data_IF_319603899123
#
_entry.id   IF_319603899123
#
_cell.length_a   1.000
_cell.length_b   1.000
_cell.length_c   1.000
_cell.angle_alpha   90.00
_cell.angle_beta   90.00
_cell.angle_gamma   90.00
#
_symmetry.space_group_name_H-M   'P 1'
#
loop_
_entity.id
_entity.type
_entity.pdbx_description
1 polymer ?
#
# COMPACT_ATOMS: atom_id res chain seq x y z
N UNK A 1 19.18 5.51 -24.60
CA UNK A 1 18.43 7.37 -24.37
C UNK A 1 19.19 6.97 -22.55
N UNK A 2 19.51 8.21 -22.44
CA UNK A 2 20.13 8.35 -21.02
C UNK A 2 18.54 9.20 -20.30
N UNK A 3 18.31 9.39 -18.97
CA UNK A 3 17.61 10.36 -18.10
C UNK A 3 18.73 11.57 -17.12
N UNK A 4 18.91 12.79 -17.16
CA UNK A 4 19.58 13.50 -16.93
C UNK A 4 18.81 14.23 -16.11
N UNK A 5 18.95 14.99 -14.64
CA UNK A 5 18.21 16.03 -13.72
C UNK A 5 19.14 17.10 -14.28
N UNK A 6 18.51 18.26 -14.21
CA UNK A 6 18.97 19.44 -14.54
C UNK A 6 18.47 20.95 -14.09
N UNK A 7 18.61 21.45 -13.42
CA UNK A 7 18.26 22.92 -13.08
C UNK A 7 18.43 23.10 -11.30
N UNK A 8 17.82 24.05 -10.90
CA UNK A 8 18.19 24.47 -9.26
C UNK A 8 16.63 23.88 -8.30
N UNK A 9 16.98 23.68 -7.42
CA UNK A 9 15.90 22.74 -6.49
C UNK A 9 16.20 23.43 -5.22
N UNK A 10 15.17 24.46 -4.57
CA UNK A 10 15.43 25.76 -2.93
C UNK A 10 14.15 24.50 -2.53
N UNK A 11 14.96 24.33 -0.88
CA UNK A 11 14.22 23.70 -0.01
C UNK A 11 14.42 24.16 1.04
N UNK A 12 13.28 25.01 1.49
CA UNK A 12 13.48 26.13 2.49
C UNK A 12 12.58 25.01 3.96
N UNK A 13 13.29 25.98 5.32
CA UNK A 13 12.52 25.79 6.72
C UNK A 13 12.18 27.14 7.11
N UNK A 14 10.73 26.90 7.34
CA UNK A 14 10.02 28.48 7.60
C UNK A 14 10.68 28.31 9.44
N UNK A 15 10.57 27.20 9.89
CA UNK A 15 10.83 26.99 11.70
C UNK A 15 12.09 27.83 11.96
N UNK A 16 12.99 27.64 11.02
CA UNK A 16 14.54 27.76 11.58
C UNK A 16 15.10 28.91 10.54
N UNK A 17 14.51 29.37 9.23
CA UNK A 17 14.94 30.48 8.19
C UNK A 17 16.11 29.61 7.39
N UNK A 18 16.21 28.37 7.26
CA UNK A 18 17.50 27.62 6.61
C UNK A 18 17.18 27.19 5.67
N UNK A 19 17.75 27.42 4.59
CA UNK A 19 17.32 27.44 2.64
C UNK A 19 18.89 26.19 2.48
N UNK A 20 18.38 25.59 1.64
CA UNK A 20 18.87 24.63 0.69
C UNK A 20 19.16 24.98 -0.53
N UNK A 21 20.48 25.53 -1.67
CA UNK A 21 20.25 25.79 -2.78
C UNK A 21 20.49 24.48 -3.67
N UNK A 22 19.62 23.61 -4.31
CA UNK A 22 20.99 22.01 -5.29
C UNK A 22 20.85 22.95 -6.51
N UNK A 23 21.40 22.30 -7.33
CA UNK A 23 21.37 22.63 -9.13
C UNK A 23 22.47 21.33 -9.27
N UNK A 24 21.32 20.34 -9.95
CA UNK A 24 21.80 19.58 -10.69
C UNK A 24 22.32 19.60 -12.07
N UNK A 25 23.47 19.66 -12.56
CA UNK A 25 24.35 20.09 -13.72
C UNK A 25 23.84 19.26 -14.60
N UNK A 26 23.56 19.88 -16.03
CA UNK A 26 23.12 18.76 -17.07
C UNK A 26 25.07 18.78 -17.98
N UNK A 27 25.00 17.18 -18.44
CA UNK A 27 26.10 17.16 -19.48
C UNK A 27 26.90 18.59 -19.99
N UNK A 28 27.71 18.79 -19.78
CA UNK A 28 28.50 19.70 -20.41
C UNK A 28 29.19 19.20 -21.80
N UNK A 29 29.19 20.38 -23.30
CA UNK A 29 29.53 20.21 -24.63
C UNK A 29 31.16 19.81 -24.39
N UNK A 30 31.21 20.34 -23.46
CA UNK A 30 33.10 20.22 -23.55
C UNK A 30 33.49 19.35 -21.83
N UNK A 31 34.02 18.03 -21.87
CA UNK A 31 34.24 17.37 -21.09
C UNK A 31 33.53 15.82 -20.72
N UNK A 32 34.26 14.81 -20.84
CA UNK A 32 34.16 13.39 -20.93
C UNK A 32 33.17 12.58 -19.83
N UNK A 33 32.17 12.18 -20.02
CA UNK A 33 31.29 11.01 -18.84
C UNK A 33 31.68 11.11 -17.42
N UNK A 34 32.80 11.71 -17.12
CA UNK A 34 33.15 12.23 -15.56
C UNK A 34 32.20 12.95 -14.88
N UNK A 35 31.79 14.29 -15.92
CA UNK A 35 30.44 15.53 -15.67
C UNK A 35 28.96 15.20 -15.94
N UNK A 36 28.80 14.06 -15.77
CA UNK A 36 27.12 13.58 -15.99
C UNK A 36 26.54 13.59 -14.34
N UNK A 37 25.41 13.61 -14.06
CA UNK A 37 24.77 13.32 -12.97
C UNK A 37 25.52 14.33 -11.93
N UNK A 38 26.08 15.91 -12.18
CA UNK A 38 26.82 16.40 -11.51
C UNK A 38 25.35 17.14 -10.32
N UNK A 39 25.82 17.44 -9.20
CA UNK A 39 25.33 18.46 -8.10
C UNK A 39 25.80 19.35 -7.54
N UNK A 40 25.79 20.16 -7.67
CA UNK A 40 26.62 21.35 -6.08
C UNK A 40 25.08 21.96 -5.72
N UNK A 41 25.65 22.69 -4.63
CA UNK A 41 24.97 23.50 -3.61
C UNK A 41 25.12 24.17 -2.31
N UNK A 42 24.25 24.81 -1.77
CA UNK A 42 24.67 25.39 -0.67
C UNK A 42 23.59 25.45 0.98
N UNK A 43 24.10 25.76 1.75
CA UNK A 43 23.10 25.26 2.97
C UNK A 43 23.37 27.19 3.48
N UNK A 44 22.37 27.59 3.53
CA UNK A 44 22.35 29.26 4.12
C UNK A 44 21.30 29.39 5.09
N UNK A 45 21.87 30.45 6.10
CA UNK A 45 20.57 31.12 7.22
C UNK A 45 20.86 32.53 6.58
N UNK A 46 19.71 32.93 6.36
CA UNK A 46 19.26 34.07 5.76
C UNK A 46 20.96 34.47 4.81
N UNK A 47 21.70 35.75 4.86
CA UNK A 47 22.90 35.74 3.81
C UNK A 47 23.97 35.21 4.08
N UNK A 48 24.23 34.29 5.36
CA UNK A 48 25.03 33.67 5.94
C UNK A 48 25.01 32.05 5.19
N UNK A 49 26.43 31.55 4.42
CA UNK A 49 26.28 30.11 4.37
C UNK A 49 27.27 29.36 4.99
N UNK A 50 26.52 28.71 5.29
CA UNK A 50 26.60 27.85 6.31
C UNK A 50 27.87 26.00 5.88
N UNK A 51 27.36 25.72 4.71
CA UNK A 51 27.98 24.40 3.84
C UNK A 51 27.30 25.02 2.35
N UNK A 52 28.68 23.95 2.03
CA UNK A 52 28.51 23.85 0.46
C UNK A 52 28.73 21.90 -0.05
N UNK A 53 27.68 21.42 -0.59
CA UNK A 53 27.39 20.53 -1.32
C UNK A 53 28.50 20.32 -2.98
N UNK A 54 28.65 19.20 -2.95
CA UNK A 54 29.18 19.00 -3.96
C UNK A 54 29.44 17.56 -4.56
N UNK A 55 29.42 17.11 -6.01
CA UNK A 55 29.15 15.53 -6.11
C UNK A 55 28.39 15.12 -7.22
N UNK A 56 28.26 14.21 -7.26
CA UNK A 56 27.22 13.24 -8.67
C UNK A 56 26.11 12.40 -7.22
N UNK A 57 24.99 12.90 -7.72
CA UNK A 57 23.83 12.59 -7.06
C UNK A 57 23.55 10.72 -7.25
N UNK A 58 23.88 10.63 -8.15
CA UNK A 58 24.40 8.88 -8.16
C UNK A 58 25.12 8.17 -7.64
N UNK A 59 26.02 8.90 -7.11
CA UNK A 59 27.47 8.31 -6.19
C UNK A 59 27.99 9.12 -5.28
N UNK A 60 28.67 9.40 -4.72
CA UNK A 60 29.24 10.46 -3.96
C UNK A 60 29.10 11.79 -3.83
N UNK A 61 28.36 12.59 -2.75
CA UNK A 61 28.14 13.78 -2.56
C UNK A 61 28.51 14.58 -1.23
N UNK A 62 29.73 15.05 -1.16
CA UNK A 62 30.61 15.79 -0.27
C UNK A 62 29.93 16.97 0.13
N UNK A 63 30.29 17.41 1.34
CA UNK A 63 29.66 18.24 2.07
C UNK A 63 30.84 18.90 2.69
N UNK A 64 31.14 20.60 2.77
CA UNK A 64 31.87 21.39 3.20
C UNK A 64 31.44 22.55 4.38
N UNK A 65 31.34 22.14 5.47
CA UNK A 65 30.61 23.31 6.41
C UNK A 65 31.99 24.53 6.74
N UNK A 66 31.10 25.73 6.49
CA UNK A 66 32.04 26.63 6.81
C UNK A 66 32.49 26.85 8.11
N UNK A 67 33.87 27.45 8.48
CA UNK A 67 34.71 27.54 9.45
C UNK A 67 35.01 25.84 10.08
N UNK A 68 35.20 25.00 9.89
CA UNK A 68 35.55 23.36 9.45
C UNK A 68 36.13 23.40 8.40
N UNK A 69 37.70 23.22 8.43
CA UNK A 69 38.41 22.97 7.07
C UNK A 69 38.20 21.38 6.66
N UNK A 70 37.32 21.03 6.65
CA UNK A 70 37.52 19.77 6.19
C UNK A 70 36.21 19.48 5.30
N UNK A 71 36.34 18.84 3.68
CA UNK A 71 35.34 17.78 3.25
C UNK A 71 34.97 16.43 3.53
N UNK A 72 33.57 16.87 3.83
CA UNK A 72 33.01 15.34 4.71
C UNK A 72 32.29 14.57 3.46
N UNK A 73 32.28 13.15 3.37
CA UNK A 73 31.32 12.45 3.15
C UNK A 73 30.04 12.88 3.25
N UNK A 74 28.83 13.16 2.70
CA UNK A 74 27.44 13.25 2.61
C UNK A 74 26.72 12.35 2.51
N UNK A 75 26.77 11.73 1.32
CA UNK A 75 25.84 10.81 0.80
C UNK A 75 26.49 10.08 -0.09
N UNK A 76 26.14 8.64 0.05
CA UNK A 76 26.44 7.86 -1.15
C UNK A 76 25.33 6.64 -0.86
N UNK A 77 24.86 6.30 -2.27
CA UNK A 77 23.46 5.29 -2.44
C UNK A 77 24.27 3.82 -2.66
N UNK A 78 25.21 3.62 -1.90
CA UNK A 78 25.65 2.46 -1.67
C UNK A 78 24.45 1.54 -1.77
N UNK A 79 25.24 -0.35 -1.58
CA UNK A 79 24.32 -1.24 -1.68
C UNK A 79 23.53 -1.27 -0.57
N UNK A 80 24.09 -1.07 0.57
CA UNK A 80 23.59 -0.96 2.24
C UNK A 80 22.81 0.06 2.66
N UNK A 81 22.66 1.27 1.94
CA UNK A 81 21.67 1.97 1.94
C UNK A 81 20.77 1.82 1.25
N UNK A 82 20.44 1.36 -0.41
CA UNK A 82 19.37 0.91 -0.93
C UNK A 82 19.19 -0.30 -0.03
N UNK A 83 19.65 -1.21 0.63
CA UNK A 83 19.06 -2.31 1.08
C UNK A 83 18.23 -1.95 2.50
N UNK A 84 19.16 -0.68 3.17
CA UNK A 84 17.97 0.07 4.53
C UNK A 84 16.46 0.68 3.77
N UNK A 85 16.28 0.70 2.18
CA UNK A 85 14.97 1.21 1.76
C UNK A 85 13.83 0.62 2.75
N UNK A 86 12.60 1.56 2.45
CA UNK A 86 11.32 1.24 3.65
C UNK A 86 10.84 0.43 2.47
N UNK A 87 10.48 -1.11 2.33
CA UNK A 87 9.69 -1.61 1.52
C UNK A 87 8.35 -1.32 1.06
N UNK A 88 8.35 -0.59 -0.17
CA UNK A 88 6.80 -0.55 -0.69
C UNK A 88 6.09 -1.54 -0.55
N UNK A 89 4.77 -1.18 0.50
CA UNK A 89 3.71 -2.30 0.21
C UNK A 89 2.25 -1.80 -0.84
N UNK A 90 2.37 -2.56 -1.80
CA UNK A 90 0.90 -1.94 -2.53
C UNK A 90 -0.18 -3.35 -2.18
N UNK A 91 -1.41 -2.26 -2.46
CA UNK A 91 -2.95 -3.76 -2.43
C UNK A 91 -2.59 -4.60 -2.95
N UNK A 92 -2.84 -5.85 -2.50
CA UNK A 92 -3.08 -6.80 -3.36
C UNK A 92 -3.72 -6.77 -5.00
N UNK A 93 -3.29 -7.51 -5.79
CA UNK A 93 -3.83 -6.99 -6.77
C UNK A 93 -5.56 -7.17 -7.13
N UNK A 94 -5.57 -8.68 -6.68
CA UNK A 94 -7.10 -9.12 -6.26
C UNK A 94 -7.80 -8.20 -5.95
N UNK A 95 -7.68 -7.08 -4.65
CA UNK A 95 -8.14 -6.32 -3.91
C UNK A 95 -8.28 -4.63 -4.60
N UNK A 96 -6.82 -4.83 -5.59
CA UNK A 96 -7.47 -3.48 -6.32
C UNK A 96 -8.91 -2.56 -6.88
N UNK A 97 -9.27 -2.06 -7.35
CA UNK A 97 -10.33 -1.34 -7.98
C UNK A 97 -9.91 -0.93 -9.77
N UNK A 98 -10.92 -0.70 -10.48
CA UNK A 98 -10.91 -0.49 -11.93
C UNK A 98 -10.23 0.67 -12.03
N UNK A 99 -10.24 1.41 -11.06
CA UNK A 99 -9.31 2.42 -11.57
C UNK A 99 -8.03 2.96 -10.78
N UNK A 100 -7.24 1.80 -10.38
CA UNK A 100 -5.96 1.80 -9.84
C UNK A 100 -5.26 1.18 -10.77
N UNK A 101 -3.63 1.92 -10.51
CA UNK A 101 -3.13 2.22 -11.89
C UNK A 101 -2.77 0.50 -12.36
N UNK A 102 -2.39 -0.34 -10.89
CA UNK A 102 -1.74 -1.31 -11.66
C UNK A 102 -2.24 -2.22 -12.58
N UNK A 103 -3.86 -2.19 -11.79
CA UNK A 103 -4.94 -3.05 -12.36
C UNK A 103 -5.53 -2.55 -13.93
N UNK A 104 -5.09 -1.15 -13.61
CA UNK A 104 -6.30 -0.61 -15.17
C UNK A 104 -5.16 -0.29 -16.20
N UNK A 105 -3.51 -0.69 -15.72
CA UNK A 105 -2.61 -0.73 -16.94
C UNK A 105 -2.13 -1.95 -17.15
N UNK A 106 -2.77 -3.30 -16.83
CA UNK A 106 -2.24 -4.47 -16.79
C UNK A 106 -1.91 -5.00 -17.83
N UNK A 107 -2.70 -4.82 -19.00
CA UNK A 107 -2.23 -5.10 -20.21
C UNK A 107 -1.27 -4.87 -21.14
N UNK A 108 -1.39 -3.53 -20.93
CA UNK A 108 -0.18 -2.69 -21.20
C UNK A 108 1.15 -2.88 -21.16
N UNK A 109 1.04 -3.13 -20.06
CA UNK A 109 2.56 -3.53 -19.14
C UNK A 109 2.79 -5.13 -19.22
N UNK A 110 1.75 -5.67 -19.16
CA UNK A 110 2.22 -7.44 -19.65
C UNK A 110 2.51 -7.40 -21.10
N UNK A 111 1.82 -6.78 -22.32
CA UNK A 111 2.09 -6.87 -23.62
C UNK A 111 3.89 -5.75 -23.59
N UNK A 112 4.11 -4.84 -23.05
CA UNK A 112 5.57 -4.25 -22.71
C UNK A 112 6.61 -5.47 -22.08
N UNK A 113 6.23 -6.19 -21.17
CA UNK A 113 7.04 -7.06 -20.52
C UNK A 113 7.09 -8.55 -21.58
N UNK A 114 5.99 -8.94 -22.51
CA UNK A 114 6.56 -9.47 -23.45
C UNK A 114 6.69 -9.08 -24.93
N UNK A 115 7.15 -8.06 -24.98
CA UNK A 115 7.89 -7.34 -26.01
C UNK A 115 7.01 -7.03 -27.32
N UNK A 116 5.64 -7.32 -26.99
CA UNK A 116 4.61 -6.82 -28.20
C UNK A 116 4.18 -5.38 -28.26
N UNK A 117 5.07 -4.57 -28.99
CA UNK A 117 4.81 -3.77 -29.00
C UNK A 117 3.68 -3.32 -29.78
N UNK A 118 3.14 -4.10 -30.53
CA UNK A 118 1.75 -3.59 -31.40
C UNK A 118 0.29 -4.06 -30.29
N UNK A 119 0.44 -4.91 -29.56
CA UNK A 119 -0.59 -5.32 -29.01
C UNK A 119 -0.32 -4.44 -27.78
N UNK A 120 1.07 -3.43 -27.08
CA UNK A 120 0.97 -3.06 -26.35
C UNK A 120 0.22 -1.02 -26.81
N UNK A 121 0.60 -0.83 -27.90
CA UNK A 121 -0.17 0.30 -28.61
C UNK A 121 -1.86 0.00 -28.60
N UNK A 122 -2.39 -1.01 -28.97
CA UNK A 122 -3.99 -1.19 -28.82
C UNK A 122 -4.74 -1.73 -27.61
N UNK A 123 -3.95 -2.28 -26.41
CA UNK A 123 -4.29 -1.87 -25.45
C UNK A 123 -4.41 -0.49 -25.05
N UNK A 124 -3.33 0.00 -24.91
CA UNK A 124 -2.90 1.63 -24.66
C UNK A 124 -4.54 2.66 -25.25
N UNK A 125 -4.39 2.11 -26.61
CA UNK A 125 -5.37 3.35 -27.20
C UNK A 125 -6.58 2.95 -27.05
N UNK A 126 -7.23 1.54 -26.26
CA UNK A 126 -8.40 0.96 -25.73
C UNK A 126 -8.69 1.93 -24.47
N UNK A 127 -8.07 2.09 -23.71
CA UNK A 127 -7.85 2.45 -22.29
C UNK A 127 -8.39 4.11 -22.73
N UNK A 128 -7.38 5.25 -23.36
CA UNK A 128 -7.17 5.88 -24.00
C UNK A 128 -8.68 6.31 -24.54
N UNK A 129 -8.90 5.51 -25.04
CA UNK A 129 -10.40 5.96 -25.82
C UNK A 129 -11.87 5.77 -24.98
N UNK A 130 -11.46 4.87 -23.90
CA UNK A 130 -12.78 4.53 -22.82
C UNK A 130 -12.56 5.82 -22.35
N UNK A 131 -11.66 7.06 -21.53
CA UNK A 131 -11.22 7.78 -21.22
C UNK A 131 -11.73 9.50 -21.72
N UNK A 132 -11.22 9.16 -23.20
CA UNK A 132 -12.01 9.98 -23.96
C UNK A 132 -13.69 9.71 -24.50
N UNK A 133 -13.92 9.08 -24.03
CA UNK A 133 -15.54 8.80 -24.09
C UNK A 133 -16.51 8.94 -22.68
N UNK A 134 -15.93 8.95 -21.52
CA UNK A 134 -16.06 8.75 -20.37
C UNK A 134 -16.31 10.86 -20.29
N UNK A 135 -15.41 11.11 -20.67
CA UNK A 135 -14.84 12.87 -21.13
C UNK A 135 -16.02 13.35 -21.78
N UNK A 136 -16.11 12.83 -22.71
CA UNK A 136 -17.27 13.69 -23.41
C UNK A 136 -18.78 13.11 -22.96
N UNK A 137 -18.86 11.79 -22.22
CA UNK A 137 -20.48 11.79 -21.44
C UNK A 137 -20.34 12.88 -20.90
N UNK A 138 -19.71 13.25 -19.71
CA UNK A 138 -19.33 13.96 -18.95
C UNK A 138 -19.90 15.30 -19.12
N UNK A 139 -19.59 16.04 -20.13
CA UNK A 139 -19.59 17.45 -21.13
C UNK A 139 -20.93 17.19 -21.08
N UNK A 140 -21.66 16.19 -22.25
CA UNK A 140 -23.01 16.12 -22.51
C UNK A 140 -24.11 16.37 -21.39
N UNK A 141 -23.54 15.63 -20.33
CA UNK A 141 -24.61 15.32 -19.26
C UNK A 141 -24.30 16.58 -17.87
N UNK A 142 -23.51 17.67 -18.70
CA UNK A 142 -22.89 18.51 -18.13
C UNK A 142 -22.31 18.89 -16.38
N UNK A 143 -21.67 17.29 -15.99
CA UNK A 143 -21.24 16.97 -14.76
C UNK A 143 -19.96 17.41 -14.74
N UNK A 144 -19.12 17.81 -13.86
CA UNK A 144 -17.98 17.79 -13.84
C UNK A 144 -17.07 16.76 -13.17
N UNK A 145 -15.95 16.94 -13.51
CA UNK A 145 -15.37 15.78 -12.91
C UNK A 145 -14.84 16.26 -11.92
N UNK A 146 -14.42 15.34 -10.66
CA UNK A 146 -14.37 15.79 -9.31
C UNK A 146 -13.52 14.80 -9.02
N UNK A 147 -11.85 15.16 -8.69
CA UNK A 147 -11.28 14.24 -8.01
C UNK A 147 -11.51 13.47 -6.54
N UNK A 148 -11.49 12.41 -6.30
CA UNK A 148 -11.74 11.73 -5.27
C UNK A 148 -11.31 11.92 -3.53
N UNK A 149 -9.98 11.75 -3.92
CA UNK A 149 -9.23 11.80 -2.65
C UNK A 149 -8.30 13.40 -2.40
N UNK A 150 -8.26 14.55 -3.19
CA UNK A 150 -7.65 15.96 -3.38
C UNK A 150 -9.34 16.92 -3.33
N UNK A 151 -8.35 17.97 -2.87
CA UNK A 151 -9.43 19.31 -3.46
C UNK A 151 -8.81 20.58 -3.57
N UNK A 152 -8.51 21.23 -4.51
CA UNK A 152 -8.01 22.28 -4.64
C UNK A 152 -7.96 23.71 -3.63
N UNK A 153 -7.60 23.85 -2.81
CA UNK A 153 -7.74 25.07 -2.24
C UNK A 153 -7.55 26.49 -2.86
N UNK A 154 -8.47 27.03 -2.42
CA UNK A 154 -9.00 28.52 -3.57
C UNK A 154 -7.81 29.35 -3.33
N UNK A 155 -7.15 29.55 -2.07
CA UNK A 155 -6.37 30.74 -1.62
C UNK A 155 -4.96 30.27 -2.36
N UNK A 156 -4.19 29.34 -1.97
CA UNK A 156 -3.19 29.16 -2.27
C UNK A 156 -3.00 28.20 -4.17
N UNK A 157 -3.89 27.73 -4.45
CA UNK A 157 -3.95 27.23 -5.83
C UNK A 157 -3.45 25.92 -5.55
N UNK A 158 -3.31 25.04 -4.37
CA UNK A 158 -2.32 23.91 -4.43
C UNK A 158 -3.41 22.70 -4.23
N UNK A 159 -3.01 21.38 -4.49
CA UNK A 159 -3.87 19.96 -4.45
C UNK A 159 -3.21 20.22 -2.61
N UNK A 160 -4.43 19.83 -2.06
CA UNK A 160 -4.91 19.17 -0.37
C UNK A 160 -5.52 18.01 -0.32
N UNK A 161 -4.59 16.94 0.29
CA UNK A 161 -5.35 15.84 0.81
C UNK A 161 -6.33 16.18 1.16
N UNK A 162 -7.54 15.27 0.90
CA UNK A 162 -9.23 15.56 1.89
C UNK A 162 -8.72 15.23 3.15
N UNK A 163 -8.18 13.55 3.87
CA UNK A 163 -8.08 13.20 5.14
C UNK A 163 -6.77 13.32 5.71
N UNK A 164 -5.69 14.28 5.48
CA UNK A 164 -4.79 15.15 6.17
C UNK A 164 -4.92 15.12 7.58
N UNK A 165 -3.94 14.32 7.81
CA UNK A 165 -3.69 13.75 9.61
C UNK A 165 -2.17 14.91 10.09
N UNK A 166 -2.25 16.15 10.10
CA UNK A 166 -0.94 16.42 10.50
C UNK A 166 -0.55 16.44 12.00
N UNK A 167 -0.77 15.26 12.96
CA UNK A 167 -0.94 15.11 14.02
C UNK A 167 0.46 14.49 14.36
N UNK A 168 1.66 15.02 14.88
CA UNK A 168 2.80 13.95 15.04
C UNK A 168 2.34 12.31 15.04
N UNK A 169 2.47 11.09 15.66
CA UNK A 169 2.78 9.97 15.67
C UNK A 169 3.41 9.88 17.50
N UNK A 170 1.47 9.68 18.01
CA UNK A 170 1.76 9.16 19.61
C UNK A 170 1.75 8.19 19.64
N UNK A 171 3.48 7.50 20.23
CA UNK A 171 3.70 5.81 20.56
C UNK A 171 3.21 4.90 21.91
N UNK A 172 2.31 6.24 22.18
CA UNK A 172 1.23 5.44 23.46
C UNK A 172 0.11 5.54 23.06
N UNK A 173 -0.49 6.04 22.07
CA UNK A 173 -1.86 6.01 21.60
C UNK A 173 -1.65 4.95 20.78
N UNK A 174 -0.79 5.45 19.30
CA UNK A 174 -0.90 5.22 18.27
C UNK A 174 -0.52 3.85 18.17
N UNK A 175 -1.07 2.42 17.81
CA UNK A 175 -0.64 1.42 17.28
C UNK A 175 -0.21 1.24 15.67
N UNK A 176 -1.29 1.83 14.70
CA UNK A 176 -0.36 1.25 13.52
C UNK A 176 -1.52 2.37 12.75
N UNK A 177 -0.70 2.80 11.26
CA UNK A 177 -1.43 3.18 10.04
C UNK A 177 -1.85 2.49 8.94
N UNK A 178 -2.96 2.35 8.54
CA UNK A 178 -2.89 1.51 7.75
C UNK A 178 -3.94 2.36 6.73
N UNK A 179 -4.07 1.89 5.13
CA UNK A 179 -4.85 2.55 3.85
C UNK A 179 -5.98 2.22 3.98
N UNK A 180 -7.10 2.53 3.37
CA UNK A 180 -8.53 2.26 3.29
C UNK A 180 -8.85 2.79 1.88
N UNK A 181 -9.40 2.43 0.90
CA UNK A 181 -9.99 3.16 0.17
C UNK A 181 -9.39 4.74 -0.70
N UNK A 182 -8.16 4.41 -0.14
CA UNK A 182 -7.07 5.95 -0.37
C UNK A 182 -6.83 6.48 0.66
N UNK A 183 -7.92 6.27 2.53
CA UNK A 183 -8.08 7.23 3.13
C UNK A 183 -6.45 6.09 3.94
N UNK A 184 -5.99 7.15 4.53
CA UNK A 184 -4.95 6.77 5.92
C UNK A 184 -5.91 6.72 7.34
N UNK A 185 -5.70 5.64 7.53
CA UNK A 185 -6.42 5.63 9.40
C UNK A 185 -5.02 5.51 10.18
N UNK A 186 -5.58 6.02 11.44
CA UNK A 186 -4.49 5.30 12.73
C UNK A 186 -5.23 4.80 13.78
N UNK A 187 -5.00 3.86 13.58
CA UNK A 187 -5.37 2.55 14.68
C UNK A 187 -4.82 3.20 16.64
N UNK A 188 -5.75 3.54 16.96
CA UNK A 188 -5.57 3.92 18.37
C UNK A 188 -5.52 2.77 19.32
N UNK A 189 -5.35 3.18 20.40
CA UNK A 189 -5.48 1.97 21.42
C UNK A 189 -6.76 2.28 22.57
N UNK A 190 -7.40 3.26 22.69
CA UNK A 190 -8.45 3.48 23.13
C UNK A 190 -9.66 2.92 22.37
N UNK A 191 -9.67 2.90 21.08
CA UNK A 191 -10.38 2.73 19.96
C UNK A 191 -10.71 0.98 20.55
N UNK A 192 -9.84 0.30 20.63
CA UNK A 192 -10.34 -1.29 21.34
C UNK A 192 -11.40 -1.43 22.61
N UNK A 193 -11.56 -0.01 23.51
CA UNK A 193 -12.68 -0.42 25.18
C UNK A 193 -13.85 -0.88 24.21
N UNK A 194 -13.86 0.09 22.86
CA UNK A 194 -15.72 0.28 22.38
C UNK A 194 -16.79 -1.03 21.55
N UNK A 195 -15.22 -2.03 21.38
CA UNK A 195 -16.48 -3.20 20.36
C UNK A 195 -16.25 -4.33 21.26
N UNK A 196 -15.87 -4.50 22.51
CA UNK A 196 -16.44 -5.44 23.68
C UNK A 196 -17.21 -5.65 24.04
N UNK A 197 -18.33 -4.91 24.02
CA UNK A 197 -19.68 -4.64 25.04
C UNK A 197 -21.11 -5.15 24.65
N UNK A 198 -21.03 -6.37 23.97
CA UNK A 198 -21.99 -7.02 23.30
C UNK A 198 -22.38 -8.66 23.40
N UNK A 199 -21.74 -8.82 24.37
CA UNK A 199 -22.12 -10.25 25.38
C UNK A 199 -21.18 -10.60 26.48
N UNK A 200 -21.64 -9.89 27.76
CA UNK A 200 -21.13 -10.73 28.82
C UNK A 200 -22.64 -10.95 29.61
N UNK A 201 -22.90 -12.16 29.84
CA UNK A 201 -23.23 -13.17 31.10
C UNK A 201 -22.09 -13.12 32.15
N UNK A 202 -22.98 -13.79 33.40
CA UNK A 202 -22.20 -13.17 34.21
C UNK A 202 -21.59 -14.10 35.26
N UNK A 203 -20.17 -13.70 35.91
CA UNK A 203 -19.59 -14.59 36.87
C UNK A 203 -18.49 -14.98 37.49
N UNK A 204 -17.77 -15.65 38.12
CA UNK A 204 -17.47 -14.50 39.91
C UNK A 204 -16.16 -14.78 39.74
N UNK A 205 -16.01 -13.71 41.12
CA UNK A 205 -14.62 -13.22 41.45
C UNK A 205 -13.77 -13.57 42.02
N UNK A 206 -12.44 -13.28 42.12
CA UNK A 206 -11.42 -13.43 43.03
C UNK A 206 -10.55 -11.79 42.73
N UNK A 207 -10.41 -11.73 44.16
CA UNK A 207 -9.76 -10.33 44.33
C UNK A 207 -8.39 -10.63 45.05
N UNK A 208 -7.14 -9.79 44.69
CA UNK A 208 -5.96 -10.18 45.85
C UNK A 208 -5.19 -9.12 44.80
N UNK A 209 -3.91 -8.05 45.99
CA UNK A 209 -3.99 -7.03 45.34
C UNK A 209 -2.39 -6.66 45.26
N UNK A 210 -2.02 -6.15 45.27
CA UNK A 210 -0.48 -5.25 44.84
C UNK A 210 0.50 -4.96 45.96
N UNK A 211 1.30 -4.17 45.72
CA UNK A 211 2.13 -3.83 44.09
C UNK A 211 3.89 -3.93 44.23
N UNK A 212 4.56 -3.50 43.44
CA UNK A 212 5.37 -2.72 43.62
C UNK A 212 6.53 -2.57 42.38
N UNK A 213 6.91 -1.27 41.86
CA UNK A 213 7.95 -0.89 41.90
C UNK A 213 9.29 -1.81 40.63
N UNK A 214 9.24 -1.23 39.57
CA UNK A 214 10.75 -0.27 39.79
C UNK A 214 10.93 -0.11 37.75
N UNK A 215 10.92 1.16 37.89
CA UNK A 215 11.38 1.50 36.14
C UNK A 215 12.88 1.40 36.10
N UNK A 216 13.15 1.43 34.35
CA UNK A 216 14.39 2.09 33.49
C UNK A 216 14.58 1.43 32.37
N UNK A 217 14.65 1.80 31.25
CA UNK A 217 15.26 3.04 30.89
C UNK A 217 15.65 2.36 29.05
N UNK A 218 14.56 2.67 28.20
CA UNK A 218 15.02 4.52 26.94
C UNK A 218 16.14 4.07 26.13
N UNK A 219 15.60 4.77 24.87
CA UNK A 219 16.89 5.08 24.13
C UNK A 219 16.49 3.54 23.01
N UNK A 220 16.42 3.72 21.28
CA UNK A 220 16.46 5.11 20.53
C UNK A 220 15.20 5.28 19.46
N UNK A 221 15.15 6.31 19.27
CA UNK A 221 13.95 6.88 18.71
C UNK A 221 14.25 6.90 16.63
N UNK A 222 13.46 7.45 15.91
CA UNK A 222 13.63 7.19 14.48
C UNK A 222 13.54 8.61 13.80
N UNK A 223 14.17 9.24 12.68
CA UNK A 223 13.49 10.82 12.22
C UNK A 223 13.25 10.41 10.93
N UNK A 224 11.85 10.47 11.14
CA UNK A 224 10.85 11.14 9.87
C UNK A 224 10.80 12.36 9.28
N UNK A 225 10.70 12.42 7.74
CA UNK A 225 9.76 13.44 6.90
C UNK A 225 9.87 12.86 5.43
N UNK A 226 8.64 13.10 5.50
CA UNK A 226 7.89 13.54 4.07
C UNK A 226 7.99 14.78 3.60
N UNK A 227 7.82 15.50 2.62
CA UNK A 227 7.90 15.45 0.96
C UNK A 227 7.48 16.54 0.73
N UNK A 228 8.31 16.65 -0.34
CA UNK A 228 7.95 17.89 -2.30
C UNK A 228 8.23 16.54 -3.45
N UNK A 229 7.19 16.82 -4.26
CA UNK A 229 7.61 15.92 -5.34
C UNK A 229 6.39 16.32 -6.17
N UNK A 230 7.21 17.48 -6.87
CA UNK A 230 6.39 17.34 -8.20
C UNK A 230 6.04 16.01 -9.11
N UNK A 231 4.64 15.85 -9.38
CA UNK A 231 4.91 14.81 -10.50
C UNK A 231 4.66 14.73 -11.63
N UNK A 232 6.05 14.60 -12.63
CA UNK A 232 6.22 13.91 -13.90
C UNK A 232 5.74 12.47 -13.91
N UNK A 233 4.99 11.80 -14.77
CA UNK A 233 4.23 10.30 -15.01
C UNK A 233 5.41 9.88 -15.82
N UNK A 234 6.26 8.83 -15.48
CA UNK A 234 6.89 7.74 -16.13
C UNK A 234 6.68 6.49 -16.40
N UNK A 235 6.62 5.42 -17.47
CA UNK A 235 6.14 4.30 -17.80
C UNK A 235 7.09 3.65 -16.68
N UNK A 236 6.50 2.16 -16.16
CA UNK A 236 7.07 1.20 -15.16
C UNK A 236 8.02 0.51 -16.47
N UNK A 237 9.62 0.62 -15.62
CA UNK A 237 10.82 0.17 -16.09
C UNK A 237 11.08 -1.22 -15.51
N UNK A 238 11.78 -2.64 -16.48
CA UNK A 238 11.69 -3.44 -16.18
C UNK A 238 11.92 -4.40 -15.23
N UNK A 239 11.86 -5.77 -14.79
CA UNK A 239 12.38 -6.10 -13.70
C UNK A 239 13.90 -7.00 -13.74
N UNK A 240 14.62 -6.95 -12.67
CA UNK A 240 16.01 -7.26 -12.56
C UNK A 240 15.90 -8.93 -12.94
N UNK A 241 16.68 -9.44 -14.04
CA UNK A 241 17.06 -10.60 -14.07
C UNK A 241 17.86 -11.21 -13.25
N UNK A 242 17.81 -12.08 -12.29
CA UNK A 242 18.92 -12.77 -11.54
C UNK A 242 19.79 -13.68 -12.43
N UNK A 243 21.17 -12.91 -12.44
CA UNK A 243 22.17 -14.26 -12.90
C UNK A 243 23.48 -14.04 -12.24
N UNK A 244 23.09 -14.99 -11.34
CA UNK A 244 24.19 -15.42 -10.07
C UNK A 244 25.12 -16.44 -11.58
N UNK A 245 26.50 -15.70 -10.95
CA UNK A 245 27.80 -16.35 -11.38
C UNK A 245 28.16 -17.33 -10.80
N UNK A 246 28.16 -18.02 -10.53
CA UNK A 246 28.32 -19.23 -9.55
C UNK A 246 30.13 -19.43 -9.69
N UNK A 247 30.72 -18.99 -8.62
CA UNK A 247 32.32 -19.09 -7.91
C UNK A 247 32.21 -20.14 -6.91
N UNK A 248 33.07 -21.07 -7.07
CA UNK A 248 33.50 -22.15 -6.63
C UNK A 248 34.17 -22.21 -5.30
N UNK A 249 34.18 -22.54 -4.00
CA UNK A 249 34.60 -22.37 -2.74
C UNK A 249 34.36 -23.33 -1.61
N UNK A 250 35.09 -24.79 -1.48
CA UNK A 250 34.97 -25.70 -1.06
C UNK A 250 35.76 -25.40 0.39
N UNK A 251 35.04 -24.99 1.53
CA UNK A 251 35.41 -25.16 2.96
C UNK A 251 34.38 -25.56 4.06
N UNK A 252 34.87 -26.37 4.44
CA UNK A 252 34.98 -27.70 5.29
C UNK A 252 33.82 -27.40 6.93
N UNK A 253 33.32 -28.12 7.00
CA UNK A 253 32.30 -27.65 8.36
C UNK A 253 32.59 -28.08 9.74
N UNK A 254 32.80 -26.98 10.43
CA UNK A 254 32.99 -27.72 12.24
C UNK A 254 33.29 -26.46 13.22
N UNK A 255 32.45 -25.87 13.98
CA UNK A 255 32.79 -25.71 15.61
C UNK A 255 31.61 -24.73 15.80
N UNK A 256 30.86 -26.32 16.97
CA UNK A 256 29.64 -26.00 17.39
C UNK A 256 30.12 -25.19 19.23
N UNK A 257 29.53 -24.37 19.51
CA UNK A 257 29.29 -23.86 20.74
C UNK A 257 27.93 -23.46 21.13
N UNK A 258 27.34 -23.65 21.58
CA UNK A 258 25.78 -23.04 21.91
C UNK A 258 25.65 -22.03 22.77
N UNK A 259 25.65 -20.90 22.33
CA UNK A 259 25.23 -19.60 23.01
C UNK A 259 23.65 -19.48 23.61
N UNK A 260 23.51 -19.52 24.65
CA UNK A 260 22.27 -19.46 25.76
C UNK A 260 21.43 -19.17 24.85
N UNK A 261 21.49 -17.68 24.11
CA UNK A 261 20.52 -17.10 23.75
C UNK A 261 20.03 -17.20 22.82
N UNK A 262 20.87 -17.90 22.24
CA UNK A 262 20.19 -18.87 20.47
C UNK A 262 19.60 -19.74 20.52
N UNK A 263 19.85 -20.46 21.22
CA UNK A 263 18.63 -21.83 22.00
C UNK A 263 17.18 -21.18 22.42
N UNK A 264 16.71 -19.91 22.64
CA UNK A 264 15.86 -19.57 23.05
C UNK A 264 14.92 -19.47 21.49
N UNK A 265 16.04 -18.79 21.29
CA UNK A 265 14.95 -17.95 20.05
C UNK A 265 15.05 -18.76 18.58
N UNK A 266 15.38 -20.05 18.85
CA UNK A 266 15.29 -21.16 18.03
C UNK A 266 14.16 -21.53 18.23
N UNK A 267 14.01 -22.04 19.76
CA UNK A 267 12.34 -22.80 20.40
C UNK A 267 11.44 -21.55 19.96
N UNK A 268 11.14 -20.15 20.41
CA UNK A 268 10.41 -19.61 19.54
C UNK A 268 9.57 -19.33 18.15
N UNK A 269 11.08 -19.47 17.92
CA UNK A 269 10.99 -19.70 16.24
C UNK A 269 10.15 -21.17 15.86
N UNK A 270 10.56 -22.34 16.41
CA UNK A 270 9.98 -23.78 16.36
C UNK A 270 8.57 -23.26 16.89
N UNK A 271 8.17 -22.52 18.28
CA UNK A 271 6.85 -22.74 18.45
C UNK A 271 5.78 -21.57 17.86
N UNK A 272 6.61 -20.59 17.27
CA UNK A 272 5.85 -19.85 16.05
C UNK A 272 5.49 -20.97 14.92
N UNK A 273 6.80 -21.50 13.96
CA UNK A 273 6.48 -22.24 12.83
C UNK A 273 5.37 -23.08 13.37
N UNK A 274 5.01 -24.23 14.57
CA UNK A 274 4.39 -24.88 14.63
C UNK A 274 2.24 -24.40 14.72
N UNK A 275 2.34 -22.92 15.71
CA UNK A 275 1.29 -22.73 15.52
C UNK A 275 0.57 -22.32 13.87
N UNK A 276 1.51 -21.66 13.08
CA UNK A 276 1.36 -21.18 12.00
C UNK A 276 0.96 -22.77 11.30
N UNK A 277 1.37 -23.63 11.02
CA UNK A 277 1.19 -24.96 10.65
C UNK A 277 -0.74 -25.66 11.45
N UNK A 278 -0.37 -25.22 12.54
CA UNK A 278 -1.72 -25.48 12.94
C UNK A 278 -3.05 -25.08 13.08
N UNK A 279 -2.62 -23.61 12.29
CA UNK A 279 -3.70 -22.08 11.76
C UNK A 279 -4.13 -22.68 10.45
N UNK A 280 -2.83 -23.20 9.81
CA UNK A 280 -3.06 -23.24 7.97
C UNK A 280 -4.05 -25.05 8.08
N UNK A 281 -3.67 -26.14 9.05
CA UNK A 281 -4.58 -27.22 9.15
C UNK A 281 -6.25 -26.92 9.38
N UNK A 282 -6.25 -25.68 10.37
CA UNK A 282 -7.62 -25.46 10.71
C UNK A 282 -8.31 -24.35 9.61
N UNK A 283 -7.29 -23.77 9.12
CA UNK A 283 -8.65 -23.12 7.78
C UNK A 283 -8.41 -23.65 6.43
N UNK A 284 -8.03 -25.20 6.37
CA UNK A 284 -8.13 -25.92 5.80
C UNK A 284 -9.28 -26.69 5.75
N UNK A 285 -9.66 -27.42 7.26
CA UNK A 285 -10.61 -28.23 7.71
C UNK A 285 -12.08 -27.13 7.38
N UNK A 286 -11.80 -25.80 7.51
CA UNK A 286 -12.81 -25.23 6.99
C UNK A 286 -13.35 -24.59 6.05
N UNK A 287 -11.98 -24.52 5.29
CA UNK A 287 -12.86 -24.69 3.80
C UNK A 287 -13.51 -25.95 3.30
N UNK A 288 -13.31 -27.14 4.02
CA UNK A 288 -13.41 -28.08 3.70
C UNK A 288 -15.13 -28.43 3.93
N UNK A 289 -15.51 -28.57 5.18
CA UNK A 289 -16.72 -27.84 5.59
C UNK A 289 -17.49 -27.04 4.83
N UNK A 290 -16.74 -25.74 4.38
CA UNK A 290 -17.83 -24.95 3.77
C UNK A 290 -18.32 -25.57 2.29
N UNK A 291 -17.29 -26.07 1.60
CA UNK A 291 -17.39 -27.02 0.46
C UNK A 291 -18.39 -27.84 0.62
N UNK A 292 -18.16 -28.68 1.86
CA UNK A 292 -19.38 -29.64 1.64
C UNK A 292 -20.44 -29.13 1.78
N UNK A 293 -20.82 -28.37 2.53
CA UNK A 293 -22.01 -27.41 3.24
C UNK A 293 -22.77 -27.11 1.39
N UNK A 294 -21.62 -26.15 1.17
CA UNK A 294 -22.13 -25.58 -0.46
C UNK A 294 -22.43 -26.48 -1.41
N UNK A 295 -21.99 -27.94 -1.42
CA UNK A 295 -22.34 -28.75 -1.92
C UNK A 295 -23.71 -29.48 -1.76
N UNK A 296 -23.91 -29.88 -0.88
CA UNK A 296 -25.18 -30.24 0.04
C UNK A 296 -26.32 -29.26 -0.42
N UNK A 297 -26.00 -27.83 -0.26
CA UNK A 297 -27.40 -26.97 -0.80
C UNK A 297 -27.08 -27.01 -2.30
N UNK A 298 -26.69 -27.04 -2.76
CA UNK A 298 -26.51 -27.15 -4.53
C UNK A 298 -27.19 -28.49 -4.50
N UNK A 299 -27.07 -29.74 -4.20
CA UNK A 299 -27.59 -30.85 -4.23
C UNK A 299 -29.46 -31.15 -3.75
N UNK A 300 -29.53 -30.32 -2.89
CA UNK A 300 -30.89 -29.86 -1.82
C UNK A 300 -32.15 -28.67 -3.16
N UNK A 301 -31.14 -28.23 -3.83
CA UNK A 301 -31.65 -27.24 -5.29
C UNK A 301 -31.77 -28.33 -6.81
N UNK A 302 -31.25 -28.95 -6.55
CA UNK A 302 -31.20 -30.06 -7.92
C UNK A 302 -32.07 -30.97 -7.57
N UNK A 303 -33.11 -31.15 -6.00
CA UNK A 303 -34.14 -32.25 -6.16
C UNK A 303 -35.25 -31.58 -6.98
N UNK A 304 -35.99 -32.19 -8.07
CA UNK A 304 -37.13 -31.99 -8.73
C UNK A 304 -38.48 -31.41 -7.99
N UNK A 305 -38.56 -30.03 -7.39
CA UNK A 305 -39.93 -30.13 -7.00
C UNK A 305 -41.07 -30.67 -7.83
N UNK A 306 -41.92 -31.48 -6.83
CA UNK A 306 -43.22 -31.83 -8.19
C UNK A 306 -43.95 -30.71 -7.61
N UNK A 307 -44.13 -30.01 -9.48
CA UNK A 307 -44.83 -29.03 -9.57
C UNK A 307 -46.09 -28.84 -9.16
N UNK A 308 -46.82 -28.26 -8.55
CA UNK A 308 -47.78 -28.14 -7.80
C UNK A 308 -49.16 -28.28 -8.39
N UNK A 309 -48.81 -27.78 -9.84
CA UNK A 309 -50.09 -28.16 -10.97
C UNK A 309 -50.13 -29.69 -11.85
N UNK A 310 -49.40 -30.49 -11.52
CA UNK A 310 -49.29 -31.86 -12.41
C UNK A 310 -50.29 -32.99 -11.72
N UNK A 311 -50.98 -32.65 -10.22
CA UNK A 311 -52.20 -33.57 -10.14
C UNK A 311 -53.42 -33.07 -10.25
N UNK A 312 -54.39 -34.14 -10.76
CA UNK A 312 -55.55 -33.91 -11.65
C UNK A 312 -56.24 -33.60 -10.38
N UNK A 313 -56.06 -33.53 -8.87
CA UNK A 313 -56.85 -32.57 -8.08
C UNK A 313 -56.43 -31.75 -7.68
N UNK A 314 -55.52 -30.94 -8.36
CA UNK A 314 -55.25 -29.56 -7.77
C UNK A 314 -56.00 -28.61 -9.25
N UNK A 315 -56.00 -29.38 -10.37
CA UNK A 315 -57.36 -28.72 -11.29
C UNK A 315 -58.63 -28.73 -10.65
N UNK A 316 -59.30 -29.94 -10.26
CA UNK A 316 -60.62 -30.19 -9.19
C UNK A 316 -60.82 -28.89 -8.44
N UNK A 317 -59.82 -28.28 -7.77
CA UNK A 317 -59.78 -27.76 -6.66
C UNK A 317 -59.47 -26.27 -7.02
N UNK A 318 -59.51 -26.19 -8.56
CA UNK A 318 -59.20 -25.12 -8.88
C UNK A 318 -60.26 -24.55 -9.76
N UNK A 319 -61.06 -25.57 -10.15
CA UNK A 319 -62.21 -25.63 -11.05
C UNK A 319 -63.30 -25.27 -9.62
N UNK A 320 -62.96 -26.29 -8.38
CA UNK A 320 -64.14 -25.96 -7.37
C UNK A 320 -63.93 -24.80 -6.77
N UNK A 321 -63.22 -24.14 -6.69
CA UNK A 321 -62.86 -22.33 -6.02
C UNK A 321 -63.57 -21.40 -6.77
N UNK A 322 -63.30 -21.85 -8.42
CA UNK A 322 -63.50 -20.59 -9.47
C UNK A 322 -65.39 -20.81 -9.86
N UNK A 323 -65.93 -22.19 -9.69
CA UNK A 323 -67.33 -22.13 -9.36
C UNK A 323 -67.58 -21.75 -7.68
N UNK A 324 -67.21 -21.46 -7.17
CA UNK A 324 -67.63 -20.88 -6.00
C UNK A 324 -67.86 -19.38 -6.10
N UNK A 325 -66.86 -18.96 -6.51
CA UNK A 325 -66.40 -17.72 -6.76
C UNK A 325 -67.29 -16.76 -7.67
N UNK A 326 -67.63 -17.66 -8.86
CA UNK A 326 -69.13 -17.19 -9.33
C UNK A 326 -70.18 -17.41 -8.70
N UNK A 327 -70.50 -18.50 -8.06
CA UNK A 327 -71.79 -18.39 -7.38
C UNK A 327 -71.72 -17.37 -6.17
N UNK A 328 -70.50 -17.09 -5.57
CA UNK A 328 -70.91 -15.72 -4.56
C UNK A 328 -71.05 -14.74 -5.47
N UNK A 329 -70.29 -14.48 -6.23
CA UNK A 329 -70.33 -13.29 -7.55
C UNK A 329 -72.42 -12.68 -7.81
N UNK A 330 -72.71 -14.16 -7.65
CA UNK A 330 -74.12 -14.53 -8.63
C UNK A 330 -74.80 -13.74 -7.61
N UNK A 331 -74.58 -14.57 -6.19
CA UNK A 331 -75.57 -14.45 -4.70
C UNK A 331 -75.44 -13.01 -4.27
N UNK A 332 -74.14 -12.13 -4.10
CA UNK A 332 -73.96 -10.83 -3.49
C UNK A 332 -74.07 -10.22 -4.82
N UNK A 333 -74.83 -10.15 -5.89
CA UNK A 333 -75.37 -9.13 -6.65
C UNK A 333 -77.01 -8.96 -7.09
#
# INVERSE_FOLDING_TARGET
MTMELGGRVTIECEKNNLQAELEFKLKPFFGGSTNINQITGKIVSGEEVLARLSGHWDREVFIKEEGRGGTELFWNPSREVRGQRLKRHTVLFEEQTELESERLWQHVTRAICEGDQHKATEEKFSLEEAQRQRTRERQQSLTPWKPQLFHLDPATQEWRYRYENLSPWDPLKDIAQFEQDGVLHTLQRETMAGQTTFLRSPGPRHQGPGPDRRLRKASDQPSGHSQLTESSGSTPESCPELSDEEEDGDFVPGCESPCPRCGKEARRLQVLHEAILSIREAQQELHRHLSAMLSSTAQARQAPTPGLLQSPRSWFLLCVFLACQLLLNYILK
#
